data_IF_867729886017
#
_entry.id   IF_867729886017
#
_cell.length_a   1.000
_cell.length_b   1.000
_cell.length_c   1.000
_cell.angle_alpha   90.00
_cell.angle_beta   90.00
_cell.angle_gamma   90.00
#
_symmetry.space_group_name_H-M   'P 1'
#
loop_
_entity.id
_entity.type
_entity.pdbx_description
1 polymer ?
#
# COMPACT_ATOMS: atom_id res chain seq x y z
N UNK A 1 -80.56 -39.86 56.57
CA UNK A 1 -79.41 -38.76 56.31
C UNK A 1 -78.22 -40.23 56.60
N UNK A 2 -77.53 -40.43 55.19
CA UNK A 2 -76.35 -40.70 55.03
C UNK A 2 -75.73 -40.15 54.19
N UNK A 3 -74.33 -39.75 54.64
CA UNK A 3 -73.21 -38.94 54.35
C UNK A 3 -72.33 -39.77 53.01
N UNK A 4 -71.89 -39.58 51.99
CA UNK A 4 -71.22 -39.51 51.02
C UNK A 4 -69.90 -39.16 51.16
N UNK A 5 -69.18 -39.87 51.63
CA UNK A 5 -67.42 -39.47 51.80
C UNK A 5 -66.67 -39.86 51.20
N UNK A 6 -66.00 -38.70 50.69
CA UNK A 6 -64.92 -39.39 48.99
C UNK A 6 -63.46 -39.44 49.88
N UNK A 7 -63.05 -39.75 49.74
CA UNK A 7 -61.36 -40.04 49.88
C UNK A 7 -60.74 -38.80 48.65
N UNK A 8 -60.24 -37.87 48.82
CA UNK A 8 -59.71 -37.09 48.23
C UNK A 8 -58.35 -37.42 48.58
N UNK A 9 -57.24 -38.11 47.85
CA UNK A 9 -56.08 -39.03 48.07
C UNK A 9 -55.26 -37.57 47.39
N UNK A 10 -54.75 -36.42 47.92
CA UNK A 10 -53.60 -35.85 47.60
C UNK A 10 -52.70 -36.36 47.52
N UNK A 11 -51.98 -36.93 46.21
CA UNK A 11 -50.53 -37.69 45.91
C UNK A 11 -49.62 -36.16 46.28
N UNK A 12 -49.75 -36.10 47.95
CA UNK A 12 -47.97 -35.54 47.93
C UNK A 12 -47.09 -35.15 47.23
N UNK A 13 -46.20 -34.33 46.46
CA UNK A 13 -45.36 -34.54 45.42
C UNK A 13 -44.55 -34.87 46.63
N UNK A 14 -43.66 -35.59 46.05
CA UNK A 14 -41.86 -35.90 47.35
C UNK A 14 -41.29 -34.40 46.72
N UNK A 15 -40.49 -34.01 47.88
CA UNK A 15 -40.00 -32.66 48.34
C UNK A 15 -38.84 -32.60 47.03
N UNK A 16 -38.35 -33.54 46.45
CA UNK A 16 -37.12 -34.35 44.89
C UNK A 16 -38.44 -33.59 44.34
N UNK A 17 -39.79 -33.71 44.44
CA UNK A 17 -40.00 -33.27 42.93
C UNK A 17 -40.34 -31.61 42.51
N UNK A 18 -40.49 -31.04 44.08
CA UNK A 18 -40.85 -29.99 44.56
C UNK A 18 -39.02 -28.72 44.20
N UNK A 19 -38.20 -29.40 44.35
CA UNK A 19 -36.93 -28.90 44.11
C UNK A 19 -36.66 -28.79 42.91
N UNK A 20 -36.87 -30.33 42.13
CA UNK A 20 -36.92 -30.18 40.66
C UNK A 20 -37.60 -29.51 39.85
N UNK A 21 -38.71 -29.52 40.07
CA UNK A 21 -39.18 -27.85 39.47
C UNK A 21 -38.63 -27.08 39.91
N UNK A 22 -38.70 -26.42 41.14
CA UNK A 22 -37.68 -25.03 41.03
C UNK A 22 -36.73 -24.77 40.60
N UNK A 23 -35.92 -26.03 40.40
CA UNK A 23 -34.76 -25.36 39.65
C UNK A 23 -34.76 -25.84 38.23
N UNK A 24 -35.82 -26.64 37.46
CA UNK A 24 -36.23 -25.97 36.34
C UNK A 24 -37.07 -25.17 36.02
N UNK A 25 -37.51 -24.05 36.88
CA UNK A 25 -38.75 -22.93 36.84
C UNK A 25 -37.22 -22.05 36.72
N UNK A 26 -36.39 -21.87 38.09
CA UNK A 26 -35.21 -21.20 38.17
C UNK A 26 -34.38 -21.25 36.62
N UNK A 27 -33.79 -22.14 36.48
CA UNK A 27 -33.34 -22.51 35.26
C UNK A 27 -33.88 -21.76 33.89
N UNK A 28 -35.14 -22.34 33.55
CA UNK A 28 -35.80 -21.35 32.48
C UNK A 28 -36.37 -19.95 33.02
N UNK A 29 -36.10 -19.32 33.56
CA UNK A 29 -36.15 -17.66 33.94
C UNK A 29 -34.84 -17.28 33.87
N UNK A 30 -33.74 -18.32 34.12
CA UNK A 30 -32.62 -17.71 33.99
C UNK A 30 -31.73 -17.59 32.04
N UNK A 31 -32.61 -18.45 31.67
CA UNK A 31 -32.20 -18.48 30.38
C UNK A 31 -33.68 -17.22 29.30
N UNK A 32 -34.17 -16.97 30.00
CA UNK A 32 -35.11 -15.62 29.71
C UNK A 32 -34.59 -14.36 29.92
N UNK A 33 -33.62 -14.60 31.21
CA UNK A 33 -32.62 -13.40 31.81
C UNK A 33 -31.91 -12.90 30.84
N UNK A 34 -30.61 -13.97 30.50
CA UNK A 34 -29.99 -13.86 29.23
C UNK A 34 -30.17 -13.44 27.88
N UNK A 35 -31.25 -14.43 27.55
CA UNK A 35 -31.62 -13.74 26.18
C UNK A 35 -32.07 -12.31 26.05
N UNK A 36 -32.81 -11.89 27.29
CA UNK A 36 -33.37 -10.67 27.21
C UNK A 36 -31.72 -9.50 27.22
N UNK A 37 -30.99 -10.05 28.06
CA UNK A 37 -29.49 -9.15 28.59
C UNK A 37 -28.95 -9.03 27.00
N UNK A 38 -28.52 -9.57 26.45
CA UNK A 38 -28.56 -10.25 24.86
C UNK A 38 -29.19 -8.88 23.97
N UNK A 39 -30.46 -9.43 23.93
CA UNK A 39 -31.43 -8.28 23.09
C UNK A 39 -31.56 -7.15 22.99
N UNK A 40 -31.50 -6.54 24.80
CA UNK A 40 -31.03 -5.64 24.80
C UNK A 40 -29.52 -4.84 24.47
N UNK A 41 -28.57 -5.63 24.92
CA UNK A 41 -27.32 -5.33 24.02
C UNK A 41 -27.38 -5.05 22.73
N UNK A 42 -28.13 -6.02 21.94
CA UNK A 42 -28.01 -5.92 20.53
C UNK A 42 -28.65 -4.15 20.04
N UNK A 43 -29.69 -3.83 20.80
CA UNK A 43 -31.00 -2.95 20.79
C UNK A 43 -29.74 -1.80 20.98
N UNK A 44 -28.81 -1.61 22.34
CA UNK A 44 -28.28 -0.18 22.74
C UNK A 44 -27.25 -0.05 21.89
N UNK A 45 -26.19 -1.32 21.11
CA UNK A 45 -25.48 -0.89 20.01
C UNK A 45 -25.92 -1.29 17.87
N UNK A 46 -27.71 -1.43 18.39
CA UNK A 46 -27.97 -1.22 16.93
C UNK A 46 -27.56 0.19 16.09
N UNK A 47 -26.67 0.30 14.83
CA UNK A 47 -26.35 1.00 14.62
C UNK A 47 -24.48 1.83 15.11
N UNK A 48 -24.49 0.89 15.77
CA UNK A 48 -23.27 1.50 16.64
C UNK A 48 -21.98 0.44 16.22
N UNK A 49 -20.51 0.74 15.87
CA UNK A 49 -19.51 -0.29 16.41
C UNK A 49 -19.71 -1.15 17.24
N UNK A 50 -19.61 -2.50 17.95
CA UNK A 50 -18.90 -3.00 18.85
C UNK A 50 -17.86 -2.41 19.82
N UNK A 51 -17.88 -2.42 21.10
CA UNK A 51 -16.44 -1.69 22.15
C UNK A 51 -15.23 -2.63 21.54
N UNK A 52 -14.61 -1.97 21.70
CA UNK A 52 -13.25 -2.37 21.56
C UNK A 52 -12.97 -2.91 20.09
N UNK A 53 -13.48 -2.46 19.05
CA UNK A 53 -12.74 -2.30 17.70
C UNK A 53 -11.87 -1.69 17.49
N UNK A 54 -10.59 -1.32 16.94
CA UNK A 54 -9.87 -0.12 16.50
C UNK A 54 -9.01 -0.55 14.85
N UNK A 55 -9.73 0.91 14.59
CA UNK A 55 -8.86 0.28 13.12
C UNK A 55 -7.12 1.56 13.07
N UNK A 56 -6.19 0.73 13.09
CA UNK A 56 -4.90 1.24 13.03
C UNK A 56 -4.82 2.15 14.20
N UNK A 57 -4.78 1.29 15.31
CA UNK A 57 -4.77 1.62 16.70
C UNK A 57 -5.92 2.80 17.36
N UNK A 58 -6.51 3.71 16.08
CA UNK A 58 -8.25 4.57 16.37
C UNK A 58 -9.33 3.74 17.10
N UNK A 59 -9.29 3.98 18.11
CA UNK A 59 -10.30 3.53 18.76
C UNK A 59 -12.26 3.87 17.92
N UNK A 60 -13.12 3.43 17.69
CA UNK A 60 -14.27 3.07 16.87
C UNK A 60 -14.88 2.65 17.31
N UNK A 61 -14.54 2.37 18.66
CA UNK A 61 -15.80 1.30 19.45
C UNK A 61 -16.80 2.21 19.65
N UNK A 62 -18.32 1.50 19.94
CA UNK A 62 -19.51 2.50 20.57
C UNK A 62 -19.78 4.08 19.42
N UNK A 63 -19.40 3.76 18.50
CA UNK A 63 -19.27 5.57 17.36
C UNK A 63 -20.31 4.59 16.47
N UNK A 64 -21.20 5.74 15.93
CA UNK A 64 -21.68 5.32 14.97
C UNK A 64 -20.59 5.20 13.35
N UNK A 65 -21.02 4.56 12.15
CA UNK A 65 -20.07 4.09 10.93
C UNK A 65 -20.12 5.47 10.61
N UNK A 66 -20.69 6.68 10.78
CA UNK A 66 -20.36 8.22 10.08
C UNK A 66 -19.32 8.73 11.10
N UNK A 67 -19.67 8.29 12.57
CA UNK A 67 -18.51 8.98 12.88
C UNK A 67 -16.97 8.78 13.16
N UNK A 68 -17.46 6.95 13.30
CA UNK A 68 -16.19 6.22 13.00
C UNK A 68 -15.17 6.70 11.88
N UNK A 69 -15.66 7.18 10.34
CA UNK A 69 -15.29 7.59 9.57
C UNK A 69 -14.36 8.84 9.74
N UNK A 70 -15.01 9.82 10.37
CA UNK A 70 -14.74 10.71 10.83
C UNK A 70 -13.35 10.90 11.46
N UNK A 71 -13.55 10.21 12.48
CA UNK A 71 -12.24 9.89 13.63
C UNK A 71 -11.26 8.97 13.27
N UNK A 72 -11.41 7.88 12.28
CA UNK A 72 -10.34 7.54 11.39
C UNK A 72 -9.65 8.60 10.34
N UNK A 73 -10.61 9.35 9.74
CA UNK A 73 -9.84 10.46 9.19
C UNK A 73 -8.65 11.12 9.69
N UNK A 74 -9.00 11.55 10.78
CA UNK A 74 -8.49 12.61 11.71
C UNK A 74 -7.21 11.60 12.68
N UNK A 75 -7.43 10.12 12.65
CA UNK A 75 -6.39 9.42 13.37
C UNK A 75 -5.13 8.84 12.45
N UNK A 76 -5.74 8.39 11.54
CA UNK A 76 -4.85 7.84 10.48
C UNK A 76 -3.90 8.73 9.23
N UNK A 77 -2.77 9.08 10.06
CA UNK A 77 -2.01 10.41 9.30
C UNK A 77 -1.43 9.82 8.14
N UNK A 78 -0.75 8.26 8.29
CA UNK A 78 0.10 7.63 7.26
C UNK A 78 0.01 8.17 5.74
N UNK A 79 -1.05 8.28 5.25
CA UNK A 79 -0.94 8.72 3.98
C UNK A 79 -0.77 10.52 3.77
N UNK A 80 -0.75 11.19 4.80
CA UNK A 80 -0.30 12.77 4.51
C UNK A 80 1.16 12.32 5.21
N UNK A 81 1.48 11.86 6.42
CA UNK A 81 2.38 12.30 7.79
C UNK A 81 3.54 11.14 6.79
N UNK A 82 3.47 9.74 5.98
CA UNK A 82 4.58 8.92 5.76
C UNK A 82 5.39 9.51 4.80
N UNK A 83 6.57 8.61 5.14
CA UNK A 83 7.62 8.93 4.50
C UNK A 83 8.55 7.92 3.61
N UNK A 84 8.16 8.09 1.79
CA UNK A 84 8.58 7.15 1.21
C UNK A 84 9.94 7.99 0.80
N UNK A 85 10.88 7.47 0.83
CA UNK A 85 12.54 7.58 0.22
C UNK A 85 12.67 7.04 -0.97
N UNK A 86 12.50 7.60 -2.58
CA UNK A 86 12.39 7.35 -3.56
C UNK A 86 13.90 7.50 -3.90
N UNK A 87 14.54 6.81 -4.67
CA UNK A 87 16.69 6.77 -4.05
C UNK A 87 16.99 6.18 -5.66
N UNK A 88 17.34 7.05 -6.56
CA UNK A 88 18.89 6.74 -7.17
C UNK A 88 19.85 7.18 -6.93
N UNK A 89 21.14 6.24 -7.40
CA UNK A 89 22.74 6.75 -7.25
C UNK A 89 22.74 7.64 -6.59
N UNK A 90 22.46 7.60 -5.33
CA UNK A 90 23.20 9.04 -4.64
C UNK A 90 22.18 10.35 -4.70
N UNK A 91 20.98 10.13 -5.25
CA UNK A 91 19.76 11.30 -5.60
C UNK A 91 18.28 10.85 -4.75
N UNK A 92 17.90 11.50 -3.76
CA UNK A 92 16.95 11.18 -2.76
C UNK A 92 15.72 12.00 -3.26
N UNK A 93 14.80 11.47 -2.84
CA UNK A 93 13.41 12.40 -3.26
C UNK A 93 12.41 11.61 -2.00
N UNK A 94 12.02 12.41 -1.56
CA UNK A 94 10.84 12.28 -0.29
C UNK A 94 9.71 12.35 -0.68
N UNK A 95 8.77 11.50 -0.59
CA UNK A 95 7.88 11.12 -1.51
C UNK A 95 6.39 10.77 -0.15
N UNK A 96 5.00 11.57 -0.09
CA UNK A 96 4.23 11.03 0.95
C UNK A 96 3.27 9.82 0.21
N UNK A 97 3.09 9.01 0.88
CA UNK A 97 2.19 7.76 0.29
C UNK A 97 0.78 8.41 -0.33
N UNK A 98 0.50 9.42 -0.20
CA UNK A 98 -0.54 10.21 -0.91
C UNK A 98 -0.42 10.79 -1.66
N UNK A 99 1.29 11.60 -2.04
CA UNK A 99 1.72 11.63 -2.95
C UNK A 99 1.46 10.77 -4.06
N UNK A 100 2.23 9.45 -3.54
CA UNK A 100 1.98 8.32 -4.40
C UNK A 100 0.44 7.62 -5.16
N UNK A 101 -0.68 8.09 -4.31
CA UNK A 101 -1.65 7.77 -4.88
C UNK A 101 -1.96 6.92 -3.67
N UNK A 102 -1.75 6.70 -2.91
CA UNK A 102 -2.41 6.29 -1.30
C UNK A 102 -3.39 7.15 -0.77
N UNK A 103 -5.13 6.69 -0.71
CA UNK A 103 -6.17 7.29 -0.03
C UNK A 103 -6.20 6.17 0.59
N UNK A 104 -6.94 7.10 1.85
CA UNK A 104 -7.99 6.65 2.83
C UNK A 104 -9.26 6.33 2.00
N UNK A 105 -9.71 5.00 2.33
CA UNK A 105 -11.02 4.62 2.22
C UNK A 105 -11.83 5.09 3.91
N UNK A 106 -12.26 5.95 4.59
CA UNK A 106 -12.84 5.92 5.31
C UNK A 106 -14.17 4.94 5.75
N UNK A 107 -15.28 5.36 4.82
CA UNK A 107 -16.39 4.65 5.00
C UNK A 107 -16.24 3.33 5.36
N UNK A 108 -15.59 2.32 3.92
CA UNK A 108 -15.73 1.35 4.08
C UNK A 108 -14.95 0.94 5.24
N UNK A 109 -13.54 1.54 5.81
CA UNK A 109 -13.16 1.30 6.91
C UNK A 109 -14.34 1.31 8.12
N UNK A 110 -14.79 2.26 8.34
CA UNK A 110 -15.95 2.24 9.39
C UNK A 110 -17.20 0.89 8.80
N UNK A 111 -17.65 0.76 7.83
CA UNK A 111 -18.80 -0.43 7.51
C UNK A 111 -18.07 -1.86 8.23
N UNK A 112 -16.61 -2.19 7.48
CA UNK A 112 -15.86 -3.01 7.99
C UNK A 112 -15.70 -3.49 9.39
N UNK A 113 -15.28 -2.09 10.48
CA UNK A 113 -15.51 -2.42 11.49
C UNK A 113 -16.79 -2.57 12.18
N UNK A 114 -18.07 -1.55 11.28
CA UNK A 114 -19.66 -2.41 12.02
C UNK A 114 -19.82 -3.52 11.81
N UNK A 115 -19.22 -4.29 11.06
CA UNK A 115 -19.64 -5.87 10.52
C UNK A 115 -19.21 -6.85 11.62
N UNK A 116 -17.77 -6.11 12.37
CA UNK A 116 -17.15 -6.94 13.30
C UNK A 116 -18.58 -7.92 14.31
N UNK A 117 -18.13 -9.08 14.98
CA UNK A 117 -19.20 -9.43 15.85
C UNK A 117 -20.83 -9.50 15.61
N UNK A 118 -21.24 -8.77 14.01
CA UNK A 118 -22.17 -8.88 13.35
C UNK A 118 -22.71 -9.98 12.01
N UNK A 119 -21.35 -10.60 11.71
CA UNK A 119 -21.56 -11.43 10.65
C UNK A 119 -21.33 -12.78 11.27
N UNK A 120 -21.28 -14.10 10.29
CA UNK A 120 -21.69 -15.35 10.91
C UNK A 120 -22.73 -16.08 11.62
N UNK A 121 -22.44 -16.99 12.11
CA UNK A 121 -23.46 -17.92 13.10
C UNK A 121 -23.39 -17.31 14.48
N UNK A 122 -24.37 -17.62 15.24
CA UNK A 122 -24.48 -16.94 16.68
C UNK A 122 -23.03 -17.23 17.67
N UNK A 123 -22.54 -18.69 17.19
CA UNK A 123 -21.57 -18.85 18.24
C UNK A 123 -20.51 -17.93 17.53
N UNK A 124 -20.51 -17.21 16.49
CA UNK A 124 -18.87 -16.69 15.76
C UNK A 124 -19.06 -15.41 16.26
N UNK A 125 -20.66 -14.70 16.42
CA UNK A 125 -20.66 -13.48 16.75
C UNK A 125 -20.60 -13.41 18.20
N UNK A 126 -20.72 -14.30 19.27
CA UNK A 126 -20.61 -13.85 20.40
C UNK A 126 -19.27 -14.16 21.13
N UNK A 127 -18.14 -15.18 20.01
CA UNK A 127 -16.55 -15.14 20.77
C UNK A 127 -16.30 -13.65 19.69
N UNK A 128 -16.71 -12.93 18.70
CA UNK A 128 -15.93 -11.89 18.05
C UNK A 128 -16.20 -10.73 18.68
N UNK A 129 -17.27 -10.74 19.85
CA UNK A 129 -17.74 -9.23 20.59
C UNK A 129 -17.21 -9.79 21.77
N UNK A 130 -16.81 -10.97 22.48
CA UNK A 130 -16.41 -11.11 23.77
C UNK A 130 -14.57 -10.93 23.05
N UNK A 131 -13.86 -10.88 22.06
CA UNK A 131 -12.68 -10.88 21.64
C UNK A 131 -12.19 -9.86 21.56
N UNK A 132 -13.25 -8.83 20.89
CA UNK A 132 -13.17 -7.33 20.76
C UNK A 132 -13.18 -6.46 21.82
N UNK A 133 -14.20 -7.16 22.97
CA UNK A 133 -13.89 -6.57 24.49
C UNK A 133 -12.97 -6.82 25.18
N UNK A 134 -12.75 -8.07 25.17
CA UNK A 134 -11.37 -8.60 26.09
C UNK A 134 -9.97 -7.72 25.87
N UNK A 135 -9.86 -8.32 24.23
CA UNK A 135 -8.02 -7.99 23.88
C UNK A 135 -8.11 -6.77 23.12
N UNK A 136 -9.03 -6.25 22.35
CA UNK A 136 -9.15 -4.77 21.42
C UNK A 136 -8.87 -5.52 20.01
N UNK A 137 -9.55 -5.50 19.42
CA UNK A 137 -9.90 -5.98 18.03
C UNK A 137 -9.23 -4.71 16.66
N UNK A 138 -8.42 -4.89 16.71
CA UNK A 138 -7.42 -4.22 15.52
C UNK A 138 -7.93 -5.00 13.93
N UNK A 139 -8.10 -3.59 13.20
CA UNK A 139 -8.73 -3.72 12.16
C UNK A 139 -7.51 -3.20 10.68
N UNK A 140 -7.42 -3.76 9.82
CA UNK A 140 -6.40 -2.42 8.95
C UNK A 140 -7.64 -1.45 8.61
N UNK A 141 -7.08 -0.41 8.14
CA UNK A 141 -7.93 0.50 7.29
C UNK A 141 -8.09 -0.41 5.78
N UNK A 142 -9.34 0.44 5.21
CA UNK A 142 -9.46 0.19 3.83
C UNK A 142 -8.68 1.66 3.13
N UNK A 143 -8.10 1.18 2.23
CA UNK A 143 -6.98 1.88 1.44
C UNK A 143 -7.41 1.74 0.02
N UNK A 144 -7.30 2.94 -0.97
CA UNK A 144 -7.18 2.98 -2.25
C UNK A 144 -5.82 2.88 -2.35
N UNK A 145 -5.33 2.74 -3.42
CA UNK A 145 -4.12 3.33 -4.26
C UNK A 145 -4.26 3.14 -5.70
N UNK A 146 -4.56 4.23 -6.05
CA UNK A 146 -4.25 4.56 -7.43
C UNK A 146 -2.93 4.94 -8.07
N UNK A 147 -2.40 3.57 -8.93
CA UNK A 147 -1.07 3.58 -9.75
C UNK A 147 -1.00 4.59 -10.88
N UNK A 148 -1.97 5.09 -11.22
CA UNK A 148 -1.57 6.27 -12.20
C UNK A 148 -1.20 7.27 -11.44
N UNK A 149 -1.32 7.86 -10.19
CA UNK A 149 -0.66 8.90 -9.41
C UNK A 149 0.49 8.26 -9.43
N UNK A 150 0.97 7.40 -9.20
CA UNK A 150 2.32 7.37 -8.79
C UNK A 150 3.14 6.94 -10.09
N UNK A 151 2.88 6.24 -10.77
CA UNK A 151 3.31 6.26 -12.38
C UNK A 151 3.35 7.92 -12.77
N UNK A 152 2.50 9.06 -12.66
CA UNK A 152 2.85 10.36 -13.00
C UNK A 152 3.75 10.66 -12.52
N UNK A 153 4.23 10.64 -10.66
CA UNK A 153 5.57 10.59 -10.21
C UNK A 153 6.18 10.49 -10.17
N UNK A 154 6.79 9.17 -11.14
CA UNK A 154 7.63 8.26 -11.13
C UNK A 154 8.35 9.09 -12.82
N UNK A 155 7.00 9.42 -13.44
CA UNK A 155 7.36 9.98 -15.00
C UNK A 155 7.90 11.61 -15.04
N UNK A 156 7.64 12.22 -13.78
CA UNK A 156 8.39 13.19 -14.01
C UNK A 156 9.66 13.28 -13.40
N UNK A 157 9.94 12.03 -12.19
CA UNK A 157 11.28 11.91 -11.62
C UNK A 157 11.82 11.34 -13.10
N UNK A 158 11.31 10.74 -13.92
CA UNK A 158 12.12 9.69 -15.16
C UNK A 158 12.71 11.18 -16.10
N UNK A 159 12.05 12.16 -16.42
CA UNK A 159 12.56 13.57 -16.83
C UNK A 159 14.08 14.17 -16.02
N UNK A 160 14.47 13.49 -15.05
CA UNK A 160 14.91 14.19 -14.02
C UNK A 160 16.69 13.29 -14.20
N UNK A 161 16.47 11.26 -14.26
CA UNK A 161 17.01 11.16 -13.94
C UNK A 161 17.70 10.30 -15.86
N UNK A 162 16.64 10.25 -16.73
CA UNK A 162 16.53 9.54 -17.85
C UNK A 162 17.65 10.45 -18.68
N UNK A 163 18.77 10.10 -19.24
CA UNK A 163 19.97 10.37 -20.06
C UNK A 163 20.44 10.09 -21.22
N UNK A 164 19.83 10.71 -22.38
CA UNK A 164 20.57 9.62 -24.16
C UNK A 164 21.78 9.00 -23.40
N UNK A 165 22.32 8.05 -24.24
CA UNK A 165 23.52 7.61 -24.59
C UNK A 165 24.09 8.63 -25.38
N UNK A 166 25.31 8.77 -25.61
CA UNK A 166 26.15 9.57 -26.59
C UNK A 166 27.18 8.78 -26.74
N UNK A 167 27.23 8.82 -28.31
CA UNK A 167 28.45 8.07 -29.03
C UNK A 167 30.03 8.79 -28.51
N UNK A 168 31.19 8.19 -28.93
CA UNK A 168 32.33 9.04 -28.53
C UNK A 168 32.45 9.51 -29.79
N UNK A 169 32.61 10.84 -30.02
CA UNK A 169 33.11 11.21 -31.52
C UNK A 169 34.43 12.20 -31.36
N UNK A 170 34.73 12.03 -33.10
CA UNK A 170 36.00 13.11 -33.13
C UNK A 170 35.69 14.17 -33.91
N UNK A 171 36.32 15.18 -33.46
CA UNK A 171 35.88 16.64 -34.47
C UNK A 171 36.98 17.19 -34.58
N UNK A 172 37.57 17.11 -36.08
CA UNK A 172 38.30 18.24 -36.47
C UNK A 172 38.27 20.00 -36.72
N UNK A 173 39.22 20.47 -35.60
CA UNK A 173 39.17 21.73 -36.39
C UNK A 173 40.55 22.60 -36.41
N UNK A 174 40.49 22.85 -37.76
CA UNK A 174 41.60 23.31 -38.53
C UNK A 174 42.60 22.12 -38.39
N UNK A 175 43.71 22.09 -37.50
CA UNK A 175 44.89 20.90 -37.66
C UNK A 175 44.68 20.21 -36.08
N UNK A 176 43.66 20.83 -35.33
CA UNK A 176 43.32 19.91 -34.39
C UNK A 176 42.13 18.96 -33.87
N UNK A 177 42.57 17.93 -33.65
CA UNK A 177 41.49 16.72 -33.16
C UNK A 177 41.14 16.70 -31.88
N UNK A 178 39.48 17.32 -32.03
CA UNK A 178 39.06 17.07 -30.66
C UNK A 178 38.46 15.74 -30.03
N UNK A 179 39.06 14.98 -29.27
CA UNK A 179 37.97 14.10 -28.71
C UNK A 179 36.49 14.26 -27.43
N UNK A 180 35.54 13.97 -28.29
CA UNK A 180 34.09 13.75 -27.70
C UNK A 180 34.04 12.42 -26.61
N UNK A 181 34.21 12.40 -25.58
CA UNK A 181 33.94 11.47 -24.56
C UNK A 181 32.77 10.86 -24.90
N UNK A 182 32.78 9.87 -25.13
CA UNK A 182 31.27 9.09 -24.72
C UNK A 182 30.26 9.48 -23.34
N UNK A 183 28.94 9.27 -23.52
CA UNK A 183 27.89 9.52 -22.29
C UNK A 183 27.58 8.11 -21.91
N UNK A 184 27.32 7.50 -21.00
CA UNK A 184 25.96 6.54 -20.55
C UNK A 184 24.90 6.91 -20.61
N UNK A 185 24.07 6.53 -21.09
CA UNK A 185 22.96 6.82 -21.44
C UNK A 185 21.99 5.94 -19.82
N UNK A 186 20.97 6.53 -19.21
CA UNK A 186 20.49 5.98 -18.42
C UNK A 186 18.98 6.14 -18.53
N UNK A 187 17.79 4.92 -18.53
CA UNK A 187 16.66 4.93 -18.58
C UNK A 187 16.27 4.52 -17.27
N UNK A 188 15.12 5.24 -16.63
CA UNK A 188 14.40 4.35 -15.63
C UNK A 188 13.30 3.60 -15.89
N UNK A 189 13.54 2.40 -15.57
CA UNK A 189 12.35 1.17 -16.17
C UNK A 189 10.97 2.18 -14.46
N UNK A 190 10.31 2.64 -15.20
CA UNK A 190 8.95 2.86 -14.21
C UNK A 190 8.33 2.13 -14.25
N UNK A 191 7.83 0.98 -15.10
CA UNK A 191 6.78 -0.19 -14.69
C UNK A 191 7.88 -1.26 -13.40
N UNK A 192 9.09 -1.58 -13.60
CA UNK A 192 9.65 -1.63 -12.25
C UNK A 192 9.76 -1.37 -10.94
N UNK A 193 10.21 0.30 -11.04
CA UNK A 193 10.41 0.87 -10.30
C UNK A 193 8.53 1.29 -9.61
N UNK A 194 7.56 0.86 -10.12
CA UNK A 194 5.89 1.16 -9.47
C UNK A 194 5.81 0.16 -9.05
N UNK A 195 6.13 -1.06 -9.48
CA UNK A 195 5.91 -2.47 -8.63
C UNK A 195 6.67 -2.34 -7.08
N UNK A 196 7.92 -1.92 -6.95
CA UNK A 196 8.89 -1.50 -5.96
C UNK A 196 7.91 -0.06 -4.96
N UNK A 197 7.53 0.47 -5.79
CA UNK A 197 6.75 1.59 -5.07
C UNK A 197 5.50 0.72 -4.49
N UNK A 198 4.82 0.13 -5.23
CA UNK A 198 3.45 -0.37 -4.70
C UNK A 198 3.67 -1.19 -3.38
N UNK A 199 4.58 -2.00 -3.69
CA UNK A 199 5.17 -3.42 -2.55
C UNK A 199 5.56 -1.91 -1.21
N UNK A 200 6.65 -1.16 -1.62
CA UNK A 200 6.50 -0.70 0.01
C UNK A 200 5.14 0.24 0.26
N UNK A 201 4.53 0.52 -0.37
CA UNK A 201 3.34 1.28 0.34
C UNK A 201 1.77 0.07 0.52
N UNK A 202 2.04 -1.25 0.57
CA UNK A 202 1.51 -1.87 1.00
C UNK A 202 1.65 -2.89 2.45
N UNK A 203 2.99 -2.03 2.75
CA UNK A 203 3.62 -2.39 4.15
C UNK A 203 3.29 -1.12 5.35
N UNK A 204 2.42 0.04 4.78
CA UNK A 204 1.88 0.86 5.77
C UNK A 204 2.94 1.60 6.74
N UNK A 205 4.43 1.06 6.26
CA UNK A 205 5.92 1.67 7.20
C UNK A 205 6.51 2.41 6.06
N UNK A 206 7.19 3.19 6.56
CA UNK A 206 7.98 4.74 6.35
C UNK A 206 9.02 3.50 5.20
N UNK A 207 9.69 4.31 4.34
CA UNK A 207 10.97 3.26 3.69
C UNK A 207 11.68 3.82 2.41
N UNK A 208 12.86 2.68 2.10
CA UNK A 208 12.89 3.62 1.15
C UNK A 208 13.37 2.72 0.11
N UNK A 209 12.80 3.27 -1.44
CA UNK A 209 12.40 2.38 -2.34
C UNK A 209 13.41 2.71 -3.44
N UNK A 210 14.56 1.70 -3.67
CA UNK A 210 15.44 2.16 -4.78
C UNK A 210 15.24 2.08 -6.12
N UNK A 211 14.95 3.08 -6.98
CA UNK A 211 14.54 3.14 -8.47
C UNK A 211 14.92 2.42 -9.16
N UNK A 212 14.30 1.75 -10.24
CA UNK A 212 15.34 0.60 -11.18
C UNK A 212 15.90 1.59 -12.67
N UNK A 213 16.97 1.60 -12.49
CA UNK A 213 17.41 2.34 -13.51
C UNK A 213 18.60 1.76 -14.46
N UNK A 214 18.12 1.76 -15.95
CA UNK A 214 18.82 0.82 -16.96
C UNK A 214 19.73 1.71 -17.85
N UNK A 215 21.05 1.08 -16.85
CA UNK A 215 22.41 1.93 -18.10
C UNK A 215 22.68 1.25 -19.06
N UNK A 216 22.70 1.98 -20.33
CA UNK A 216 23.00 1.37 -21.68
C UNK A 216 24.55 2.23 -21.83
N UNK A 217 25.85 1.49 -21.93
CA UNK A 217 26.94 1.98 -22.11
C UNK A 217 27.06 2.01 -23.29
N UNK A 218 27.75 3.73 -24.32
CA UNK A 218 27.75 3.84 -25.34
C UNK A 218 28.71 2.81 -26.21
N UNK A 219 28.99 2.62 -27.24
CA UNK A 219 29.54 1.49 -28.08
C UNK A 219 30.79 1.69 -28.14
N UNK A 220 31.17 3.03 -28.21
CA UNK A 220 32.79 3.37 -27.89
C UNK A 220 32.27 4.91 -27.24
N UNK A 221 32.89 4.51 -26.05
CA UNK A 221 33.20 5.62 -24.39
C UNK A 221 34.28 6.28 -24.60
N UNK A 222 35.44 5.95 -25.03
CA UNK A 222 36.63 6.37 -25.74
C UNK A 222 37.19 6.83 -26.78
N UNK A 223 37.31 7.54 -27.61
CA UNK A 223 37.92 7.60 -28.70
C UNK A 223 39.60 8.20 -28.54
N UNK A 224 40.08 8.22 -27.52
CA UNK A 224 40.91 9.06 -27.87
C UNK A 224 42.06 7.97 -28.43
N UNK A 225 42.23 6.47 -28.79
CA UNK A 225 43.31 5.73 -29.45
C UNK A 225 43.31 5.85 -30.78
N UNK A 226 42.03 6.48 -31.07
CA UNK A 226 41.33 6.97 -32.98
C UNK A 226 41.71 8.24 -33.24
N UNK A 227 41.86 9.37 -32.05
CA UNK A 227 42.40 10.37 -31.94
C UNK A 227 43.52 10.98 -32.52
N UNK A 228 44.58 9.86 -31.52
CA UNK A 228 46.03 9.78 -31.71
C UNK A 228 46.00 9.53 -33.15
N UNK A 229 45.42 8.42 -33.63
CA UNK A 229 45.90 7.82 -35.28
C UNK A 229 45.89 9.26 -35.99
N UNK A 230 44.34 9.63 -35.98
CA UNK A 230 43.99 11.08 -36.60
C UNK A 230 44.93 11.66 -36.66
N UNK A 231 45.40 12.17 -35.61
CA UNK A 231 47.04 13.28 -35.29
C UNK A 231 47.72 13.25 -36.07
N UNK A 232 48.31 11.44 -36.12
CA UNK A 232 49.52 11.13 -37.26
C UNK A 232 49.05 11.39 -38.49
N UNK A 233 48.00 11.32 -38.79
CA UNK A 233 47.91 11.19 -40.31
C UNK A 233 47.88 12.69 -40.75
N UNK A 234 47.44 13.44 -40.22
CA UNK A 234 47.39 15.03 -40.29
C UNK A 234 48.49 15.71 -39.80
N UNK A 235 49.61 15.37 -39.18
CA UNK A 235 50.60 16.17 -38.98
C UNK A 235 51.79 15.43 -40.00
N UNK A 236 51.56 14.11 -41.17
CA UNK A 236 52.03 13.73 -42.41
C UNK A 236 52.15 14.09 -43.38
N UNK A 237 53.08 15.14 -44.04
CA UNK A 237 53.59 15.67 -45.19
C UNK A 237 52.79 15.35 -46.47
N UNK A 238 51.77 16.21 -46.46
CA UNK A 238 51.07 16.16 -48.28
C UNK A 238 51.88 16.18 -48.86
N UNK A 239 51.83 14.91 -50.08
CA UNK A 239 52.38 14.98 -51.08
C UNK A 239 51.85 14.91 -51.84
N UNK A 240 51.18 16.29 -53.28
CA UNK A 240 50.33 16.67 -53.93
C UNK A 240 51.42 15.66 -55.63
N UNK A 241 50.90 14.19 -55.99
CA UNK A 241 51.78 14.02 -57.33
C UNK A 241 50.06 14.34 -58.27
N UNK A 242 51.02 15.57 -58.92
CA UNK A 242 50.05 15.86 -60.64
C UNK A 242 50.54 14.69 -61.44
N UNK A 243 49.59 14.09 -61.86
CA UNK A 243 49.63 13.19 -62.95
C UNK A 243 50.00 13.63 -64.18
N UNK A 244 51.36 13.78 -64.98
CA UNK A 244 51.80 13.46 -66.29
C UNK A 244 51.11 13.71 -66.86
N UNK A 245 49.94 14.46 -67.52
CA UNK A 245 48.64 14.54 -68.84
C UNK A 245 48.37 15.20 -68.82
N UNK A 246 47.99 16.20 -68.65
CA UNK A 246 47.65 17.68 -68.88
C UNK A 246 48.20 18.50 -69.26
N UNK A 247 49.42 18.88 -70.73
CA UNK A 247 50.02 19.75 -70.84
C UNK A 247 48.89 20.23 -71.76
N UNK A 248 47.78 21.27 -70.78
CA UNK A 248 46.39 21.96 -71.84
C UNK A 248 47.35 23.28 -72.30
N UNK A 249 47.85 23.08 -73.57
CA UNK A 249 47.93 24.24 -74.43
C UNK A 249 48.39 25.73 -74.37
N UNK A 250 49.38 25.46 -74.97
CA UNK A 250 50.47 27.20 -75.16
C UNK A 250 49.42 28.04 -75.58
N UNK A 251 48.94 29.32 -75.57
CA UNK A 251 48.15 30.73 -76.28
C UNK A 251 48.59 31.37 -75.37
#
# INVERSE_FOLDING_TARGET
MSASTYPSTMKSRSTLEQVAVALALGFVLFLIAVVAIYAAFQLWYAGRIFPGVTISGVDVGGLTPSAAAARVTQGFAFPQSGKILLQDSGQTWLVTPGQLGLYLDPETSALNAYRIGRSGGIFRRLRDQYSAYANSEQLPPALIFDERVAYQVLEGLSRQIDRPVVEASLTVQGTDVVVNNGQTGREMDIPASLAAVSAQVQTLQDGIVPLVVRETPPAILDASAQAELARRILSAPLTLTVPEGESGGAG
#
